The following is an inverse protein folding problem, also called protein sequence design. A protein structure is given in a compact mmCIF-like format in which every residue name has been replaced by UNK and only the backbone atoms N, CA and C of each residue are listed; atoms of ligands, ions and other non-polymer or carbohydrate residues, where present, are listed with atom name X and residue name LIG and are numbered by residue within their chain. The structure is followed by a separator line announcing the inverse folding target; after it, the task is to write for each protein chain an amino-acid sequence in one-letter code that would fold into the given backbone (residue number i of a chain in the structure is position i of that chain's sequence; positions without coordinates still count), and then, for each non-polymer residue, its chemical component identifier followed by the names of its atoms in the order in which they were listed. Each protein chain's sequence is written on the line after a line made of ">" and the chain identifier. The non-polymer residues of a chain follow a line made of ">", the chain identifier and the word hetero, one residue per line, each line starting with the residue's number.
data_IF_067617302221
#
_entry.id   IF_067617302221
#
_cell.length_a   1.000
_cell.length_b   1.000
_cell.length_c   1.000
_cell.angle_alpha   90.00
_cell.angle_beta   90.00
_cell.angle_gamma   90.00
#
_symmetry.space_group_name_H-M   'P 1'
#
loop_
_entity.id
_entity.type
_entity.pdbx_description
1 polymer ?
#
# COMPACT_ATOMS: atom_id res chain seq x y z
N UNK A 1 27.10 -17.97 -59.14
CA UNK A 1 27.46 -16.98 -58.08
C UNK A 1 25.96 -16.05 -57.99
N UNK A 2 25.88 -15.30 -57.39
CA UNK A 2 25.90 -15.66 -56.19
C UNK A 2 24.81 -14.86 -55.22
N UNK A 3 24.20 -15.82 -54.39
CA UNK A 3 22.92 -14.91 -53.19
C UNK A 3 23.48 -14.55 -52.32
N UNK A 4 22.75 -12.65 -52.64
CA UNK A 4 23.05 -12.06 -51.55
C UNK A 4 22.22 -12.06 -50.26
N UNK A 5 22.90 -12.50 -49.21
CA UNK A 5 22.27 -12.12 -48.05
C UNK A 5 21.67 -11.44 -47.01
N UNK A 6 20.98 -10.74 -47.22
CA UNK A 6 20.31 -9.41 -46.47
C UNK A 6 20.22 -9.71 -45.13
N UNK A 7 21.72 -8.96 -44.67
CA UNK A 7 22.37 -8.67 -43.19
C UNK A 7 21.40 -7.39 -42.39
N UNK A 8 20.34 -7.41 -42.19
CA UNK A 8 19.34 -6.32 -41.94
C UNK A 8 18.30 -7.10 -40.95
N UNK A 9 18.23 -7.90 -39.43
CA UNK A 9 17.01 -8.22 -39.20
C UNK A 9 17.60 -8.80 -37.62
N UNK A 10 18.19 -8.23 -36.83
CA UNK A 10 19.09 -8.68 -35.26
C UNK A 10 19.18 -7.62 -34.55
N UNK A 11 18.39 -6.52 -34.36
CA UNK A 11 18.31 -5.16 -33.86
C UNK A 11 16.96 -5.06 -33.11
N UNK A 12 15.42 -5.90 -32.95
CA UNK A 12 14.45 -5.51 -32.37
C UNK A 12 13.81 -6.59 -31.65
N UNK A 13 14.43 -6.94 -30.29
CA UNK A 13 14.00 -7.73 -29.76
C UNK A 13 14.67 -7.87 -28.18
N UNK A 14 14.90 -6.22 -27.95
CA UNK A 14 15.08 -6.28 -26.06
C UNK A 14 14.34 -5.29 -25.38
N UNK A 15 12.67 -5.24 -26.08
CA UNK A 15 11.97 -4.17 -25.58
C UNK A 15 10.87 -4.63 -24.62
N UNK A 16 10.98 -5.91 -24.40
CA UNK A 16 9.89 -6.96 -23.61
C UNK A 16 9.69 -6.83 -22.28
N UNK A 17 10.68 -6.77 -21.69
CA UNK A 17 10.67 -6.86 -20.06
C UNK A 17 10.48 -5.51 -19.26
N UNK A 18 9.27 -5.02 -19.55
CA UNK A 18 8.36 -4.23 -18.34
C UNK A 18 8.77 -4.65 -17.03
N UNK A 19 9.15 -4.27 -15.94
CA UNK A 19 9.34 -5.12 -14.80
C UNK A 19 7.61 -4.69 -14.50
N UNK A 20 6.98 -5.66 -14.17
CA UNK A 20 6.19 -5.33 -13.06
C UNK A 20 6.68 -5.04 -12.27
N UNK A 21 6.21 -3.54 -11.67
CA UNK A 21 6.52 -3.27 -10.71
C UNK A 21 5.55 -3.87 -9.88
N UNK A 22 6.18 -4.37 -8.98
CA UNK A 22 5.34 -5.09 -7.78
C UNK A 22 5.03 -3.99 -6.77
N UNK A 23 4.09 -3.41 -6.86
CA UNK A 23 3.41 -1.99 -5.82
C UNK A 23 4.22 -2.79 -4.68
N UNK A 24 4.13 -1.82 -3.47
CA UNK A 24 4.55 -2.78 -2.20
C UNK A 24 3.06 -2.04 -1.58
N UNK A 25 2.97 -2.68 -0.52
CA UNK A 25 1.42 -1.85 0.07
C UNK A 25 1.79 -0.79 0.51
N UNK A 26 3.01 -0.58 1.02
CA UNK A 26 3.46 0.88 1.89
C UNK A 26 4.29 1.81 0.84
N UNK A 27 3.99 2.99 1.00
CA UNK A 27 5.28 3.73 0.68
C UNK A 27 5.46 4.89 1.69
N UNK A 28 6.46 5.22 1.27
CA UNK A 28 7.54 6.30 1.91
C UNK A 28 6.89 7.49 1.03
N UNK A 29 6.16 8.47 1.90
CA UNK A 29 6.65 9.84 1.35
C UNK A 29 6.70 10.70 2.18
N UNK A 30 7.30 11.91 0.95
CA UNK A 30 8.41 12.89 1.53
C UNK A 30 7.53 14.13 0.58
N UNK A 31 8.17 15.35 0.96
CA UNK A 31 7.96 16.30 0.60
C UNK A 31 8.22 16.80 -0.68
N UNK A 32 9.25 15.59 -1.26
CA UNK A 32 10.46 16.45 -2.50
C UNK A 32 10.40 15.46 -3.79
N UNK A 33 9.84 13.83 -3.06
CA UNK A 33 9.64 13.20 -3.90
C UNK A 33 8.42 12.37 -4.08
N UNK A 34 7.58 11.96 -5.24
CA UNK A 34 6.50 11.30 -5.34
C UNK A 34 6.66 10.11 -4.18
N UNK A 35 5.53 9.85 -4.30
CA UNK A 35 5.34 8.53 -3.02
C UNK A 35 6.17 7.15 -3.35
N UNK A 36 6.78 6.99 -2.67
CA UNK A 36 7.93 5.35 -3.50
C UNK A 36 7.55 4.27 -2.34
N UNK A 37 6.05 3.38 -3.36
CA UNK A 37 6.02 2.62 -2.86
C UNK A 37 6.39 0.92 -3.21
N UNK A 38 7.41 0.72 -2.06
CA UNK A 38 8.73 -0.26 -2.09
C UNK A 38 8.56 -0.97 -0.88
N UNK A 39 8.15 -0.52 0.00
CA UNK A 39 7.85 -1.54 1.32
C UNK A 39 6.85 -2.16 1.70
N UNK A 40 7.31 -3.89 1.57
CA UNK A 40 6.38 -4.76 2.11
C UNK A 40 6.01 -4.88 3.51
N UNK A 41 6.88 -4.28 4.65
CA UNK A 41 6.50 -4.14 5.80
C UNK A 41 6.47 -2.89 6.32
N UNK A 42 5.13 -2.42 6.95
CA UNK A 42 4.44 -1.29 7.50
C UNK A 42 6.18 -0.70 8.41
N UNK A 43 6.26 -1.42 9.29
CA UNK A 43 7.55 -1.46 10.48
C UNK A 43 8.71 -0.69 9.82
N UNK A 44 9.09 -1.11 8.72
CA UNK A 44 10.55 -1.09 7.57
C UNK A 44 9.99 0.69 7.24
N UNK A 45 8.96 0.95 6.49
CA UNK A 45 8.48 1.98 6.19
C UNK A 45 8.36 2.87 7.06
N UNK A 46 7.91 2.85 8.33
CA UNK A 46 7.90 3.93 9.35
C UNK A 46 9.21 4.47 9.77
N UNK A 47 10.06 3.43 9.97
CA UNK A 47 11.39 3.17 10.33
C UNK A 47 12.00 4.32 9.32
N UNK A 48 11.81 4.18 8.59
CA UNK A 48 12.67 4.86 7.00
C UNK A 48 11.70 6.03 6.65
N UNK A 49 10.80 6.55 6.85
CA UNK A 49 9.87 7.83 7.36
C UNK A 49 10.51 8.75 8.20
N UNK A 50 10.61 7.98 9.54
CA UNK A 50 10.97 8.87 10.42
C UNK A 50 12.30 9.09 10.23
N UNK A 51 13.16 8.69 9.28
CA UNK A 51 15.17 9.47 9.12
C UNK A 51 14.63 10.48 7.70
N UNK A 52 13.84 10.16 7.09
CA UNK A 52 13.61 11.21 6.01
C UNK A 52 12.74 12.04 6.25
N UNK A 53 12.01 12.16 7.73
CA UNK A 53 10.99 13.20 7.82
C UNK A 53 9.95 13.00 7.01
N UNK A 54 9.72 11.84 6.33
CA UNK A 54 8.23 11.77 5.77
C UNK A 54 6.74 11.15 6.49
N UNK A 55 6.33 10.75 5.72
CA UNK A 55 4.95 9.45 6.54
C UNK A 55 5.03 8.38 5.72
N UNK A 56 5.04 7.21 6.37
CA UNK A 56 4.85 5.97 6.11
C UNK A 56 3.04 5.84 5.83
N UNK A 57 3.00 5.63 4.27
CA UNK A 57 1.34 6.01 4.31
C UNK A 57 0.97 4.59 3.25
N UNK A 58 -0.21 4.12 3.47
CA UNK A 58 -0.70 2.55 2.42
C UNK A 58 -0.87 2.93 0.59
N UNK A 59 -0.19 1.99 -0.17
CA UNK A 59 -0.88 1.97 -1.25
C UNK A 59 -2.08 1.59 -1.69
N UNK A 60 -2.95 2.57 -1.86
CA UNK A 60 -4.41 2.48 -2.10
C UNK A 60 -4.56 1.52 -3.31
N UNK A 61 -3.10 1.30 -4.48
CA UNK A 61 -3.77 -0.10 -5.89
C UNK A 61 -3.45 -1.10 -4.91
N UNK A 62 -3.09 -1.31 -3.79
CA UNK A 62 -2.83 -2.55 -3.22
C UNK A 62 -3.41 -3.24 -2.14
N UNK A 63 -4.01 -2.09 -1.53
CA UNK A 63 -4.46 -1.82 0.09
C UNK A 63 -6.08 -1.23 -0.16
N UNK A 64 -7.09 -1.85 -0.48
CA UNK A 64 -8.65 -1.21 -0.55
C UNK A 64 -9.44 -1.26 0.97
N UNK A 65 -9.01 0.05 1.35
CA UNK A 65 -9.82 0.03 2.75
C UNK A 65 -11.14 -0.04 2.31
N UNK A 66 -12.16 -0.19 3.33
CA UNK A 66 -12.72 -0.13 3.30
C UNK A 66 -14.17 0.90 4.33
N UNK A 67 -15.03 1.88 4.45
CA UNK A 67 -15.45 2.35 5.63
C UNK A 67 -15.82 1.84 6.22
N UNK A 68 -15.01 1.92 7.92
CA UNK A 68 -15.60 1.20 8.93
C UNK A 68 -16.40 1.92 10.19
N UNK A 69 -16.60 1.80 10.91
CA UNK A 69 -17.25 2.18 12.25
C UNK A 69 -16.48 3.44 13.01
N UNK A 70 -15.30 3.55 12.57
CA UNK A 70 -14.31 4.69 12.98
C UNK A 70 -13.64 5.59 11.94
N UNK A 71 -13.33 6.62 12.35
CA UNK A 71 -12.20 7.50 11.49
C UNK A 71 -10.66 7.46 10.94
N UNK A 72 -10.61 6.54 11.92
CA UNK A 72 -9.14 5.94 11.49
C UNK A 72 -9.06 4.21 11.80
N UNK A 73 -7.75 3.96 10.52
CA UNK A 73 -7.73 2.43 10.66
C UNK A 73 -6.26 2.06 10.85
N UNK A 74 -6.05 1.22 11.72
CA UNK A 74 -5.05 0.41 11.67
C UNK A 74 -4.81 -0.49 10.29
N UNK A 75 -3.66 -0.58 9.98
CA UNK A 75 -2.99 -1.52 8.96
C UNK A 75 -1.64 -2.14 8.93
N UNK A 76 -1.95 -3.32 8.74
CA UNK A 76 -0.18 -4.40 9.26
C UNK A 76 0.12 -5.17 8.25
N UNK A 77 1.44 -5.24 8.14
CA UNK A 77 2.17 -5.55 7.25
C UNK A 77 1.35 -7.02 6.94
N UNK A 78 1.42 -7.90 5.53
CA UNK A 78 0.13 -8.60 4.59
C UNK A 78 -1.11 -8.00 4.48
N UNK A 79 -1.40 -6.15 4.48
CA UNK A 79 -2.46 -5.68 3.88
C UNK A 79 -3.95 -6.03 5.19
N UNK A 80 -3.72 -6.48 6.06
CA UNK A 80 -4.77 -6.86 7.18
C UNK A 80 -4.87 -5.15 7.67
N UNK A 81 -6.80 -4.60 8.04
CA UNK A 81 -6.68 -3.76 8.42
C UNK A 81 -8.10 -3.52 9.29
N UNK A 82 -7.88 -2.62 10.38
CA UNK A 82 -9.18 -2.70 11.22
C UNK A 82 -9.47 -1.13 11.60
N UNK A 83 -10.87 -0.65 11.15
CA UNK A 83 -11.17 0.78 11.06
C UNK A 83 -12.28 1.25 11.87
N UNK A 84 -11.74 0.90 13.08
CA UNK A 84 -12.94 0.95 14.37
C UNK A 84 -12.36 2.21 15.33
N UNK A 85 -11.65 2.87 15.19
CA UNK A 85 -10.54 4.12 15.94
C UNK A 85 -11.41 4.94 15.57
N UNK A 86 -11.67 5.93 16.84
CA UNK A 86 -12.57 7.16 16.53
C UNK A 86 -11.49 8.26 16.95
N UNK A 87 -10.06 7.74 17.38
CA UNK A 87 -9.27 8.78 17.91
C UNK A 87 -7.91 8.41 17.29
N UNK A 88 -7.16 9.96 16.39
CA UNK A 88 -5.69 8.85 15.74
C UNK A 88 -4.70 8.81 16.85
N UNK A 89 -4.70 9.16 17.96
CA UNK A 89 -3.79 8.69 19.58
C UNK A 89 -3.66 7.08 19.50
N UNK A 90 -5.09 6.90 19.39
CA UNK A 90 -5.67 5.58 20.03
C UNK A 90 -5.37 4.62 18.79
N UNK A 91 -5.17 4.77 17.42
CA UNK A 91 -5.05 4.26 16.18
C UNK A 91 -3.51 3.92 15.98
N UNK A 92 -2.65 5.13 16.11
CA UNK A 92 -1.18 5.00 16.24
C UNK A 92 -0.33 4.22 17.63
N UNK A 93 -1.04 4.33 18.30
CA UNK A 93 -0.25 3.64 19.76
C UNK A 93 -0.71 2.05 19.31
N UNK A 94 -1.78 1.75 18.27
CA UNK A 94 -1.92 0.10 18.48
C UNK A 94 -1.34 0.21 17.13
N UNK A 95 -0.85 0.62 16.25
CA UNK A 95 -0.20 0.65 14.90
C UNK A 95 0.97 0.26 15.15
N UNK A 96 1.94 1.31 16.21
CA UNK A 96 2.81 0.69 16.74
C UNK A 96 3.18 -0.74 17.70
N UNK A 97 2.25 -0.96 18.17
CA UNK A 97 1.80 -2.27 19.09
C UNK A 97 1.90 -3.70 17.91
N UNK A 98 1.32 -3.29 16.76
CA UNK A 98 0.84 -4.34 15.98
C UNK A 98 2.31 -4.31 14.85
N UNK A 99 2.89 -3.23 14.88
CA UNK A 99 3.89 -3.28 13.73
C UNK A 99 3.36 -2.71 12.19
N UNK A 100 2.15 -2.01 12.71
CA UNK A 100 1.20 -0.97 11.46
C UNK A 100 1.71 0.21 11.19
N UNK A 101 1.01 0.64 10.37
CA UNK A 101 0.65 1.99 10.35
C UNK A 101 -1.03 2.32 10.63
N UNK A 102 -1.15 3.90 10.99
CA UNK A 102 -2.67 4.46 10.92
C UNK A 102 -2.69 5.23 9.96
N UNK A 103 -3.81 5.22 9.66
CA UNK A 103 -4.30 6.04 8.65
C UNK A 103 -5.91 6.53 8.41
N UNK A 104 -6.06 7.37 8.14
CA UNK A 104 -7.97 8.26 7.99
C UNK A 104 -8.59 6.44 7.29
N UNK A 105 -9.70 6.58 7.71
CA UNK A 105 -10.46 5.69 6.95
C UNK A 105 -10.86 6.56 5.59
N UNK A 106 -11.62 6.14 4.69
CA UNK A 106 -12.34 6.61 3.56
C UNK A 106 -13.52 6.47 4.43
N UNK A 107 -13.81 7.51 3.85
CA UNK A 107 -15.63 8.27 4.47
C UNK A 107 -16.54 7.31 3.22
N UNK A 108 -17.41 6.63 3.69
CA UNK A 108 -18.84 6.06 3.55
C UNK A 108 -19.14 7.01 2.66
N UNK A 109 -20.04 6.78 1.43
CA UNK A 109 -20.97 7.65 0.50
C UNK A 109 -22.02 8.14 1.42
N UNK A 110 -22.53 9.07 1.57
CA UNK A 110 -23.93 9.71 2.24
C UNK A 110 -25.02 8.45 1.70
N UNK A 111 -25.44 7.62 3.25
CA UNK A 111 -26.37 6.93 2.84
C UNK A 111 -25.52 4.93 2.76
N UNK A 112 -25.03 4.72 2.77
CA UNK A 112 -24.11 3.82 2.79
C UNK A 112 -24.48 3.15 4.55
N UNK A 113 -25.21 1.92 4.65
CA UNK A 113 -25.38 1.82 6.02
C UNK A 113 -23.89 1.04 6.33
N UNK A 114 -23.19 0.90 7.88
CA UNK A 114 -22.23 0.70 8.14
C UNK A 114 -22.06 -1.25 8.36
N UNK A 115 -21.87 -1.78 7.59
CA UNK A 115 -21.18 -3.02 7.50
C UNK A 115 -21.23 -3.76 9.14
N UNK A 116 -21.83 -4.78 9.17
CA UNK A 116 -22.20 -4.88 10.92
C UNK A 116 -20.79 -6.46 10.86
N UNK A 117 -20.45 -6.65 9.61
CA UNK A 117 -19.41 -8.29 9.68
C UNK A 117 -17.86 -7.38 9.85
N UNK A 118 -17.75 -6.26 10.36
CA UNK A 118 -15.78 -5.16 9.42
C UNK A 118 -15.34 -5.43 10.99
N UNK A 119 -15.82 -6.23 12.23
CA UNK A 119 -14.89 -6.32 13.13
C UNK A 119 -14.60 -8.02 13.56
N UNK A 120 -14.62 -8.76 12.94
CA UNK A 120 -14.19 -10.04 12.69
C UNK A 120 -12.85 -10.35 12.22
N UNK A 121 -11.82 -10.41 13.20
CA UNK A 121 -11.13 -11.26 12.57
C UNK A 121 -10.29 -12.44 12.45
N UNK A 122 -10.14 -12.57 11.16
CA UNK A 122 -10.47 -14.54 10.97
C UNK A 122 -11.47 -15.03 10.64
N UNK A 123 -12.21 -15.50 9.15
CA UNK A 123 -12.18 -16.39 8.94
C UNK A 123 -11.67 -16.61 7.32
N UNK A 124 -10.05 -16.98 7.43
CA UNK A 124 -9.61 -17.81 6.65
C UNK A 124 -10.25 -19.16 6.96
N UNK A 125 -10.63 -19.96 6.30
CA UNK A 125 -10.66 -21.33 6.67
C UNK A 125 -11.60 -21.98 5.46
#
# INVERSE_FOLDING_TARGET
>A
MGRGLSTAALLALASLLSPAALAAPFCLETQTVPPQCIYFDARDCSLEANHQHGACVINPQEIGLEPGGGAYCVVVSGGAFSCTYQDPTSCSREALHQGGVCVTAPVAPAGTPPNPNQGRPGEAG
#
